data_IF_511664788164
#
_entry.id   IF_511664788164
#
_cell.length_a   1.000
_cell.length_b   1.000
_cell.length_c   1.000
_cell.angle_alpha   90.00
_cell.angle_beta   90.00
_cell.angle_gamma   90.00
#
_symmetry.space_group_name_H-M   'P 1'
#
loop_
_entity.id
_entity.type
_entity.pdbx_description
1 polymer ?
#
# COMPACT_ATOMS: atom_id res chain seq x y z
N UNK A 1 10.50 14.76 4.21
CA UNK A 1 11.56 14.33 3.18
C UNK A 1 11.15 13.72 2.43
N UNK A 2 11.46 12.45 2.85
CA UNK A 2 10.81 11.45 1.05
C UNK A 2 9.48 10.94 1.01
N UNK A 3 8.76 12.10 1.53
CA UNK A 3 7.41 11.69 1.25
C UNK A 3 6.53 12.16 0.34
N UNK A 4 7.16 12.75 -0.92
CA UNK A 4 6.95 12.94 -2.08
C UNK A 4 7.40 11.48 -3.25
N UNK A 5 8.14 10.86 -2.80
CA UNK A 5 8.80 9.51 -3.59
C UNK A 5 7.63 8.72 -3.77
N UNK A 6 7.25 8.45 -4.90
CA UNK A 6 6.23 7.62 -5.65
C UNK A 6 5.81 6.52 -4.82
N UNK A 7 7.26 5.37 -4.12
CA UNK A 7 6.51 4.59 -3.37
C UNK A 7 5.86 4.86 -2.13
N UNK A 8 6.72 6.32 -1.39
CA UNK A 8 5.59 6.69 -0.39
C UNK A 8 4.60 6.88 -0.39
N UNK A 9 3.98 7.59 -1.61
CA UNK A 9 3.16 8.40 -2.01
C UNK A 9 2.20 6.80 -2.12
N UNK A 10 2.22 6.13 -2.36
CA UNK A 10 1.59 4.94 -2.66
C UNK A 10 0.84 4.70 -1.53
N UNK A 11 2.18 4.28 -0.60
CA UNK A 11 1.63 4.09 1.06
C UNK A 11 0.72 4.83 2.04
N UNK A 12 0.97 5.89 1.33
CA UNK A 12 0.22 7.12 2.22
C UNK A 12 -1.32 6.89 1.25
N UNK A 13 -1.29 6.54 0.52
CA UNK A 13 -2.45 6.83 -0.39
C UNK A 13 -3.69 5.15 0.04
N UNK A 14 -2.76 4.44 0.07
CA UNK A 14 -3.16 2.62 0.45
C UNK A 14 -3.89 3.01 2.07
N UNK A 15 -3.19 3.47 2.74
CA UNK A 15 -3.56 3.85 4.44
C UNK A 15 -4.28 5.16 4.53
N UNK A 16 -4.47 6.29 4.17
CA UNK A 16 -5.38 7.23 4.74
C UNK A 16 -6.01 7.67 3.48
N UNK A 17 -5.83 6.86 2.28
CA UNK A 17 -7.04 7.22 0.90
C UNK A 17 -6.66 8.56 0.23
N UNK A 18 -7.80 8.90 -0.80
CA UNK A 18 -7.64 9.69 -1.69
C UNK A 18 -7.68 11.23 -1.40
N UNK A 19 -8.35 11.13 -0.27
CA UNK A 19 -8.82 13.05 0.65
C UNK A 19 -7.58 13.07 1.20
N UNK A 20 -7.09 12.27 2.09
CA UNK A 20 -5.70 12.49 2.77
C UNK A 20 -4.77 12.68 1.86
N UNK A 21 -4.39 12.09 0.99
CA UNK A 21 -3.16 12.62 0.18
C UNK A 21 -3.00 13.25 -0.73
N UNK A 22 -4.25 14.11 -1.26
CA UNK A 22 -5.08 15.51 -1.82
C UNK A 22 -4.15 16.44 -0.57
N UNK A 23 -4.75 16.28 0.10
CA UNK A 23 -4.96 17.53 1.19
C UNK A 23 -3.09 17.94 1.55
N UNK A 24 -2.47 16.70 1.40
CA UNK A 24 -0.74 16.68 1.53
C UNK A 24 -0.20 17.53 0.46
N UNK A 25 -0.74 16.78 -1.10
CA UNK A 25 -0.37 18.01 -2.31
C UNK A 25 -0.88 19.04 -2.12
N UNK A 26 -1.95 19.69 -1.71
CA UNK A 26 -2.25 20.65 -1.66
C UNK A 26 -1.67 21.75 -0.74
N UNK A 27 -1.16 21.17 0.04
CA UNK A 27 -0.57 21.81 1.37
C UNK A 27 0.94 22.10 1.14
N UNK A 28 1.86 21.04 -0.10
CA UNK A 28 2.99 21.44 -0.29
C UNK A 28 2.91 22.32 -1.37
N UNK A 29 2.27 22.39 -2.22
CA UNK A 29 1.87 23.53 -3.67
C UNK A 29 1.36 24.53 -2.65
N UNK A 30 0.79 24.82 -1.52
CA UNK A 30 0.48 25.81 -1.00
C UNK A 30 1.76 26.73 -0.21
N UNK A 31 2.85 25.62 -0.18
CA UNK A 31 4.13 26.32 0.97
C UNK A 31 4.92 26.80 -0.30
N UNK A 32 5.37 25.88 -1.49
CA UNK A 32 5.61 26.85 -2.33
C UNK A 32 5.21 27.73 -2.90
N UNK A 33 5.76 28.74 -3.53
CA UNK A 33 5.14 29.92 -4.25
C UNK A 33 5.85 29.89 -5.60
N UNK A 34 6.49 28.95 -5.80
CA UNK A 34 7.07 28.66 -7.58
C UNK A 34 6.36 27.35 -7.50
N UNK A 35 5.62 27.58 -8.63
CA UNK A 35 4.87 26.01 -8.83
C UNK A 35 5.62 25.14 -8.91
N UNK A 36 5.85 24.33 -8.29
CA UNK A 36 6.65 22.76 -8.56
C UNK A 36 6.00 21.45 -9.64
N UNK A 37 6.14 21.49 -10.14
CA UNK A 37 5.90 20.83 -11.45
C UNK A 37 5.40 19.29 -11.45
N UNK A 38 6.67 19.23 -10.64
CA UNK A 38 6.85 17.36 -10.46
C UNK A 38 5.26 17.15 -9.24
N UNK A 39 5.20 17.98 -8.71
CA UNK A 39 3.83 17.79 -6.94
C UNK A 39 2.57 18.11 -8.07
N UNK A 40 3.07 18.87 -9.26
CA UNK A 40 1.53 18.70 -9.90
C UNK A 40 0.84 17.67 -11.18
N UNK A 41 1.95 16.84 -10.97
CA UNK A 41 2.27 15.97 -11.91
C UNK A 41 1.90 14.53 -11.22
N UNK A 42 2.14 14.47 -10.01
CA UNK A 42 2.28 13.42 -9.06
C UNK A 42 0.65 13.71 -8.43
N UNK A 43 0.03 14.90 -8.32
CA UNK A 43 -1.29 15.10 -7.77
C UNK A 43 -2.41 14.46 -8.84
N UNK A 44 -1.92 15.09 -10.41
CA UNK A 44 -3.10 14.83 -11.55
C UNK A 44 -2.70 13.19 -11.44
N UNK A 45 -1.46 12.45 -11.65
CA UNK A 45 -0.99 10.91 -11.54
C UNK A 45 -2.13 10.11 -10.25
N UNK A 46 -1.97 10.95 -8.86
CA UNK A 46 -3.03 10.01 -8.06
C UNK A 46 -4.84 10.25 -8.28
N UNK A 47 -4.95 11.35 -8.65
CA UNK A 47 -6.23 11.49 -9.17
C UNK A 47 -7.17 10.64 -9.64
N UNK A 48 -6.58 9.57 -10.74
CA UNK A 48 -6.48 8.74 -11.49
C UNK A 48 -6.48 7.38 -10.99
N UNK A 49 -5.80 6.96 -10.40
CA UNK A 49 -5.45 5.77 -9.39
C UNK A 49 -6.60 5.71 -8.41
N UNK A 50 -6.48 3.88 -8.37
CA UNK A 50 -7.76 3.64 -7.66
C UNK A 50 -7.03 2.86 -6.38
N UNK A 51 -6.99 3.11 -5.25
CA UNK A 51 -6.52 2.92 -3.96
C UNK A 51 -6.56 1.11 -3.88
N UNK A 52 -4.90 0.61 -3.60
CA UNK A 52 -4.98 -0.95 -3.88
C UNK A 52 -5.80 -1.60 -2.89
N UNK A 53 -6.18 -2.73 -3.43
CA UNK A 53 -6.87 -3.32 -2.48
C UNK A 53 -6.15 -5.12 -1.93
N UNK A 54 -6.10 -5.13 -0.86
CA UNK A 54 -5.27 -6.39 -0.26
C UNK A 54 -6.00 -7.37 -0.48
N UNK A 55 -6.52 -8.35 -1.27
CA UNK A 55 -6.90 -9.36 -1.53
C UNK A 55 -6.83 -10.81 -0.90
N UNK A 56 -6.06 -10.93 -0.27
CA UNK A 56 -6.15 -12.38 0.55
C UNK A 56 -6.23 -12.24 1.68
N UNK A 57 -6.99 -13.07 1.97
CA UNK A 57 -8.30 -13.35 3.32
C UNK A 57 -7.70 -14.15 4.24
N UNK A 58 -7.98 -14.36 5.52
CA UNK A 58 -7.36 -15.34 5.92
C UNK A 58 -8.42 -16.64 5.99
N UNK A 59 -9.15 -17.03 5.16
CA UNK A 59 -10.11 -17.97 4.63
C UNK A 59 -9.06 -18.50 3.54
N UNK A 60 -8.51 -18.05 2.99
CA UNK A 60 -8.12 -18.92 2.00
C UNK A 60 -6.43 -19.05 2.18
N UNK A 61 -5.94 -18.85 3.45
CA UNK A 61 -4.88 -19.29 4.42
C UNK A 61 -4.95 -20.68 5.10
N UNK A 62 -6.57 -20.82 5.73
CA UNK A 62 -7.17 -21.89 6.23
C UNK A 62 -6.89 -22.69 5.09
N UNK A 63 -7.94 -22.64 4.21
CA UNK A 63 -8.46 -23.44 3.24
C UNK A 63 -6.89 -24.21 2.48
N UNK A 64 -6.05 -23.40 2.09
CA UNK A 64 -4.85 -23.87 1.20
C UNK A 64 -3.66 -24.25 1.86
N UNK A 65 -3.36 -23.38 2.96
CA UNK A 65 -2.29 -23.67 3.82
C UNK A 65 -2.60 -24.64 5.08
N UNK A 66 -3.96 -24.95 5.34
CA UNK A 66 -4.36 -25.24 6.46
C UNK A 66 -3.41 -24.43 8.27
N UNK A 67 -3.72 -23.59 8.07
CA UNK A 67 -3.44 -22.48 9.22
C UNK A 67 -4.96 -22.76 10.12
N UNK A 68 -4.60 -22.60 11.52
CA UNK A 68 -5.75 -22.52 12.49
C UNK A 68 -6.13 -21.23 12.68
N UNK A 69 -7.44 -21.04 12.67
CA UNK A 69 -7.72 -19.40 13.35
C UNK A 69 -7.39 -19.35 14.67
N UNK A 70 -6.69 -17.59 14.71
CA UNK A 70 -6.08 -17.68 15.75
C UNK A 70 -4.98 -16.68 15.57
N UNK A 71 -3.82 -16.21 16.45
CA UNK A 71 -3.30 -14.97 16.69
C UNK A 71 -2.45 -15.35 15.01
N UNK A 72 -2.21 -16.70 15.30
CA UNK A 72 -0.75 -17.10 14.46
C UNK A 72 -1.37 -16.58 13.05
N UNK A 73 -2.88 -17.07 12.65
CA UNK A 73 -3.30 -16.15 11.46
C UNK A 73 -2.95 -15.05 11.14
N UNK A 74 -3.67 -14.11 11.97
CA UNK A 74 -3.96 -12.75 12.11
C UNK A 74 -2.52 -12.30 11.59
N UNK A 75 -1.50 -12.84 12.46
CA UNK A 75 0.34 -12.33 12.06
C UNK A 75 0.38 -12.55 10.86
N UNK A 76 0.44 -13.43 10.33
CA UNK A 76 0.85 -14.20 9.66
C UNK A 76 0.15 -13.16 8.49
N UNK A 77 -0.82 -12.89 8.17
CA UNK A 77 -1.30 -12.50 7.20
C UNK A 77 -1.28 -10.47 7.33
N UNK A 78 -0.82 -9.71 8.84
CA UNK A 78 -0.22 -9.04 8.60
C UNK A 78 1.58 -8.81 7.78
N UNK A 79 1.77 -9.95 7.80
CA UNK A 79 3.19 -10.21 7.55
C UNK A 79 3.32 -10.04 5.98
N UNK A 80 2.01 -11.08 5.07
CA UNK A 80 2.41 -10.84 4.19
C UNK A 80 1.71 -9.26 3.30
N UNK A 81 0.68 -8.70 4.06
CA UNK A 81 0.06 -7.27 3.45
C UNK A 81 1.34 -6.70 4.04
N UNK A 82 2.77 -6.63 5.14
CA UNK A 82 3.52 -6.03 4.56
C UNK A 82 4.25 -6.09 3.80
N UNK A 83 4.39 -7.16 3.40
CA UNK A 83 5.61 -7.70 2.14
C UNK A 83 5.11 -6.96 1.05
N UNK A 84 3.61 -7.47 0.36
CA UNK A 84 3.10 -6.89 -0.68
C UNK A 84 3.05 -5.84 -0.67
N UNK A 85 2.52 -4.66 0.51
CA UNK A 85 3.24 -3.44 0.54
C UNK A 85 4.68 -2.84 -0.15
N UNK A 86 5.16 -3.57 0.65
CA UNK A 86 6.74 -3.20 0.58
C UNK A 86 7.23 -3.52 -1.37
N UNK A 87 6.39 -4.43 -1.84
CA UNK A 87 6.80 -5.04 -3.11
C UNK A 87 5.77 -4.57 -3.86
N UNK A 88 5.32 -3.45 -3.86
CA UNK A 88 4.71 -2.27 -4.73
C UNK A 88 3.28 -2.96 -5.05
N UNK A 89 2.49 -3.08 -4.03
CA UNK A 89 1.30 -3.83 -4.01
C UNK A 89 1.26 -5.08 -5.02
N UNK A 90 2.26 -5.94 -5.16
CA UNK A 90 1.98 -6.60 -5.61
C UNK A 90 2.77 -7.92 -5.25
N UNK A 91 2.32 -9.24 -5.23
CA UNK A 91 2.80 -10.68 -4.69
C UNK A 91 2.48 -11.94 -5.58
N UNK A 92 3.42 -13.04 -5.52
CA UNK A 92 3.04 -13.92 -6.32
C UNK A 92 2.48 -15.14 -5.71
N UNK A 93 2.55 -16.17 -6.30
CA UNK A 93 2.05 -17.26 -5.68
C UNK A 93 3.47 -17.58 -4.76
N UNK A 94 4.42 -17.76 -5.68
CA UNK A 94 5.62 -18.29 -5.30
C UNK A 94 6.05 -17.87 -3.88
N UNK A 95 6.12 -16.03 -4.10
CA UNK A 95 6.35 -15.27 -2.97
C UNK A 95 5.40 -15.45 -1.67
N UNK A 96 4.17 -15.60 -2.12
CA UNK A 96 3.09 -15.71 -0.60
C UNK A 96 3.49 -17.36 -0.13
N UNK A 97 3.74 -18.19 -0.77
CA UNK A 97 4.53 -19.91 -0.83
C UNK A 97 5.18 -19.27 0.34
N UNK A 98 5.94 -18.70 -0.10
CA UNK A 98 8.07 -18.34 0.82
C UNK A 98 7.02 -17.82 2.35
N UNK A 99 6.54 -16.86 2.41
CA UNK A 99 6.37 -16.17 3.44
C UNK A 99 4.95 -17.35 4.29
N UNK A 100 4.13 -17.85 3.75
CA UNK A 100 3.42 -18.84 4.57
C UNK A 100 4.20 -19.89 5.40
N UNK A 101 5.33 -20.83 4.65
CA UNK A 101 6.11 -21.77 4.63
C UNK A 101 6.94 -21.23 5.70
N UNK A 102 7.13 -20.44 6.46
CA UNK A 102 8.39 -19.52 7.15
C UNK A 102 7.82 -19.92 8.41
#
# INVERSE_FOLDING_TARGET
KDTFKEKNLWKIFYFNGRNYLNDIFNFKLFQNKNLDKKILRLKKFFETQKVPKFDIKAKMLVENFKYKEGKELGDKLKEIEKFWIENSFKISNEELDKIVKN
#
